data_IF_789827010102
#
_entry.id   IF_789827010102
#
_cell.length_a   1.000
_cell.length_b   1.000
_cell.length_c   1.000
_cell.angle_alpha   90.00
_cell.angle_beta   90.00
_cell.angle_gamma   90.00
#
_symmetry.space_group_name_H-M   'P 1'
#
loop_
_entity.id
_entity.type
_entity.pdbx_description
1 polymer ?
#
# COMPACT_ATOMS: atom_id res chain seq x y z
N UNK A 1 4.75 17.68 -18.84
CA UNK A 1 5.59 16.75 -18.41
C UNK A 1 5.43 15.27 -18.95
N UNK A 2 6.56 15.15 -19.84
CA UNK A 2 6.53 13.83 -20.41
C UNK A 2 6.62 12.66 -19.58
N UNK A 3 5.67 12.32 -18.60
CA UNK A 3 5.78 11.30 -17.67
C UNK A 3 5.98 10.21 -18.74
N UNK A 4 6.79 8.89 -17.45
CA UNK A 4 7.84 7.54 -17.89
C UNK A 4 5.88 6.86 -18.02
N UNK A 5 6.38 6.20 -19.26
CA UNK A 5 4.70 4.92 -19.53
C UNK A 5 5.58 3.58 -18.21
N UNK A 6 4.74 3.70 -17.18
CA UNK A 6 4.58 2.55 -16.58
C UNK A 6 4.61 1.33 -16.69
N UNK A 7 4.84 -0.07 -16.18
CA UNK A 7 4.59 -1.38 -17.04
C UNK A 7 3.08 -1.49 -16.22
N UNK A 8 2.85 -2.24 -17.87
CA UNK A 8 1.40 -3.26 -17.59
C UNK A 8 1.34 -4.67 -17.29
N UNK A 9 2.67 -4.94 -17.18
CA UNK A 9 2.63 -6.56 -16.81
C UNK A 9 3.51 -6.42 -15.35
N UNK A 10 3.98 -7.69 -15.13
CA UNK A 10 5.13 -7.93 -13.85
C UNK A 10 6.55 -8.11 -14.09
N UNK A 11 6.80 -6.87 -15.18
CA UNK A 11 8.30 -6.58 -15.29
C UNK A 11 8.66 -5.59 -15.15
N UNK A 12 9.80 -5.60 -14.03
CA UNK A 12 10.19 -4.31 -13.16
C UNK A 12 10.77 -3.30 -14.08
N UNK A 13 10.46 -2.05 -13.93
CA UNK A 13 10.90 -1.43 -14.34
C UNK A 13 12.09 -0.74 -13.22
N UNK A 14 13.62 -0.10 -13.92
CA UNK A 14 14.23 0.25 -12.96
C UNK A 14 14.70 1.30 -13.30
N UNK A 15 14.40 2.57 -12.51
CA UNK A 15 14.78 3.82 -12.76
C UNK A 15 16.28 4.53 -12.43
N UNK A 16 17.20 4.62 -13.43
CA UNK A 16 18.22 5.23 -12.39
C UNK A 16 18.37 6.64 -12.67
N UNK A 17 19.25 7.15 -11.21
CA UNK A 17 19.45 8.31 -11.16
C UNK A 17 18.58 9.25 -9.93
N UNK A 18 18.65 10.66 -9.82
CA UNK A 18 18.38 11.21 -7.92
C UNK A 18 16.97 11.38 -8.37
N UNK A 19 16.41 10.89 -6.84
CA UNK A 19 15.06 10.03 -6.20
C UNK A 19 14.74 11.36 -6.87
N UNK A 20 14.69 12.46 -6.68
CA UNK A 20 13.65 13.89 -6.82
C UNK A 20 13.80 14.05 -8.61
N UNK A 21 14.38 13.56 -9.33
CA UNK A 21 14.32 13.72 -10.44
C UNK A 21 13.58 12.54 -11.58
N UNK A 22 13.79 11.22 -10.60
CA UNK A 22 13.24 9.94 -11.01
C UNK A 22 11.36 9.99 -10.08
N UNK A 23 11.03 10.52 -9.38
CA UNK A 23 10.19 10.67 -9.07
C UNK A 23 9.09 11.78 -9.97
N UNK A 24 9.45 13.17 -10.10
CA UNK A 24 9.07 14.01 -10.83
C UNK A 24 8.40 13.07 -12.48
N UNK A 25 9.67 12.14 -12.78
CA UNK A 25 8.89 11.55 -13.72
C UNK A 25 7.88 10.37 -13.80
N UNK A 26 7.31 10.23 -12.83
CA UNK A 26 6.80 9.05 -12.34
C UNK A 26 4.99 9.81 -12.30
N UNK A 27 4.08 9.64 -12.90
CA UNK A 27 2.50 9.88 -12.90
C UNK A 27 2.05 9.98 -11.78
N UNK A 28 1.07 11.44 -11.56
CA UNK A 28 0.74 11.10 -10.28
C UNK A 28 -0.72 10.38 -10.00
N UNK A 29 -0.53 9.80 -8.63
CA UNK A 29 -2.01 9.39 -7.91
C UNK A 29 -1.93 7.79 -9.07
N UNK A 30 -0.65 7.10 -9.42
CA UNK A 30 0.03 6.08 -9.92
C UNK A 30 0.48 4.87 -8.96
N UNK A 31 1.24 4.80 -8.50
CA UNK A 31 1.82 3.96 -7.57
C UNK A 31 0.58 3.84 -6.28
N UNK A 32 0.99 2.56 -5.81
CA UNK A 32 -0.06 2.20 -4.96
C UNK A 32 0.70 2.06 -3.67
N UNK A 33 1.68 1.64 -3.37
CA UNK A 33 2.82 0.85 -2.47
C UNK A 33 3.99 1.75 -2.72
N UNK A 34 4.65 2.22 -1.36
CA UNK A 34 6.15 2.44 -1.58
C UNK A 34 6.95 2.14 -0.37
N UNK A 35 7.99 1.25 -0.55
CA UNK A 35 8.81 0.99 0.39
C UNK A 35 10.47 1.78 -0.28
N UNK A 36 10.38 2.36 1.45
CA UNK A 36 11.85 3.08 0.97
C UNK A 36 12.96 2.46 2.55
N UNK A 37 14.32 3.08 2.24
CA UNK A 37 15.15 2.61 2.90
C UNK A 37 15.99 3.29 2.42
N UNK A 38 15.93 5.56 2.56
CA UNK A 38 16.77 6.25 2.36
C UNK A 38 18.12 5.92 3.36
N UNK A 39 19.37 6.55 2.89
CA UNK A 39 20.45 6.64 3.94
C UNK A 39 20.10 7.32 5.37
N UNK A 40 20.55 6.61 6.37
CA UNK A 40 19.71 7.28 7.68
C UNK A 40 21.32 8.52 7.57
N UNK A 41 20.79 10.07 8.48
CA UNK A 41 21.50 10.97 8.84
C UNK A 41 22.50 10.67 9.81
N UNK A 42 24.00 10.70 8.97
CA UNK A 42 25.07 10.78 9.82
C UNK A 42 25.36 9.12 10.15
N UNK A 43 24.73 8.23 9.42
CA UNK A 43 25.39 7.14 9.61
C UNK A 43 26.29 6.21 8.60
N UNK A 44 25.82 6.48 7.76
CA UNK A 44 26.94 5.81 6.69
C UNK A 44 27.14 6.23 5.23
N UNK A 45 28.02 6.11 5.02
CA UNK A 45 28.45 6.99 3.39
C UNK A 45 28.40 6.33 2.18
N UNK A 46 27.83 6.09 0.86
CA UNK A 46 27.75 5.53 0.07
C UNK A 46 28.81 6.13 -0.97
N UNK A 47 29.31 6.85 -0.81
CA UNK A 47 30.54 7.83 -1.77
C UNK A 47 29.57 8.16 -2.98
N UNK A 48 29.00 8.70 -3.03
CA UNK A 48 28.41 9.25 -3.49
C UNK A 48 28.00 11.01 -3.44
N UNK A 49 28.14 11.42 -4.37
CA UNK A 49 28.52 13.51 -4.43
C UNK A 49 26.52 13.52 -4.10
N UNK A 50 26.10 14.48 -3.28
CA UNK A 50 24.67 14.92 -3.32
C UNK A 50 24.07 13.87 -2.71
N UNK A 51 24.34 12.45 -1.86
CA UNK A 51 24.00 11.53 -1.34
C UNK A 51 22.99 11.95 -0.07
N UNK A 52 21.63 11.26 -0.01
CA UNK A 52 21.14 11.82 1.17
C UNK A 52 21.80 11.29 2.08
N UNK A 53 21.51 12.18 3.79
CA UNK A 53 22.27 11.45 4.78
C UNK A 53 23.65 11.74 5.04
N UNK A 54 23.89 13.04 4.56
CA UNK A 54 24.94 13.45 5.12
C UNK A 54 25.05 15.44 4.83
N UNK A 55 23.87 15.89 5.30
CA UNK A 55 23.16 17.03 5.13
C UNK A 55 24.09 17.62 6.84
N UNK A 56 24.58 18.89 6.75
CA UNK A 56 25.41 19.41 8.00
C UNK A 56 24.84 19.57 9.35
N UNK A 57 23.14 19.42 9.19
CA UNK A 57 22.24 19.54 10.39
C UNK A 57 21.28 18.16 10.00
N UNK A 58 20.80 17.80 11.68
CA UNK A 58 19.83 17.06 11.66
C UNK A 58 18.57 17.91 10.86
N UNK A 59 17.92 19.51 10.67
CA UNK A 59 17.10 19.56 10.80
C UNK A 59 17.17 19.59 8.93
N UNK A 60 18.41 19.86 8.35
CA UNK A 60 18.60 19.68 6.87
C UNK A 60 18.07 18.33 6.01
N UNK A 61 18.51 17.41 6.88
CA UNK A 61 18.38 15.67 6.43
C UNK A 61 16.65 16.10 6.84
N UNK A 62 15.98 16.27 7.66
CA UNK A 62 14.59 16.10 7.77
C UNK A 62 13.83 17.05 6.56
N UNK A 63 14.21 17.94 6.59
CA UNK A 63 13.97 19.43 5.32
C UNK A 63 13.79 18.15 4.17
N UNK A 64 15.04 17.62 3.63
CA UNK A 64 15.27 17.29 2.61
C UNK A 64 14.25 15.88 2.45
N UNK A 65 13.90 15.03 3.89
CA UNK A 65 13.03 13.99 3.51
C UNK A 65 11.57 14.71 3.37
N UNK A 66 11.07 15.76 4.25
CA UNK A 66 10.03 16.34 3.62
C UNK A 66 9.97 16.80 2.80
N UNK A 67 10.64 17.79 1.77
CA UNK A 67 10.62 17.80 0.04
C UNK A 67 10.42 16.39 -0.81
N UNK A 68 11.71 15.52 -0.11
CA UNK A 68 10.93 13.85 -1.29
C UNK A 68 9.56 13.73 -0.95
N UNK A 69 9.21 13.62 0.65
CA UNK A 69 8.07 12.78 0.60
C UNK A 69 6.72 14.13 0.23
N UNK A 70 6.82 14.85 -0.16
CA UNK A 70 5.87 15.74 -1.24
C UNK A 70 5.46 15.31 -2.56
N UNK A 71 6.66 14.74 -3.00
CA UNK A 71 6.70 13.80 -4.54
C UNK A 71 6.61 12.44 -4.49
N UNK A 72 6.56 11.85 -3.49
CA UNK A 72 6.15 10.92 -3.03
C UNK A 72 4.62 10.58 -2.51
N UNK A 73 4.18 11.62 -1.97
CA UNK A 73 2.42 12.07 -1.88
C UNK A 73 1.80 12.17 -2.90
N UNK A 74 2.53 13.26 -4.09
CA UNK A 74 2.33 13.02 -5.54
C UNK A 74 1.44 11.55 -6.18
N UNK A 75 2.81 10.96 -6.25
CA UNK A 75 2.84 9.77 -6.72
C UNK A 75 1.82 8.94 -6.06
N UNK A 76 1.53 8.89 -5.26
CA UNK A 76 0.85 7.63 -4.30
C UNK A 76 -0.40 7.95 -4.44
N UNK A 77 -1.59 7.07 -4.73
CA UNK A 77 -2.94 6.91 -5.12
C UNK A 77 -3.26 7.37 -3.57
N UNK A 78 -4.89 7.73 -3.26
CA UNK A 78 -5.25 8.45 -2.38
C UNK A 78 -5.33 7.05 -1.38
N UNK A 79 -5.73 5.44 -1.57
CA UNK A 79 -5.37 4.70 -0.59
C UNK A 79 -4.28 3.80 -0.64
N UNK A 80 -3.40 5.00 -1.41
CA UNK A 80 -1.55 4.41 -1.11
C UNK A 80 -1.68 4.04 0.06
N UNK A 81 -0.13 3.07 0.58
CA UNK A 81 0.22 3.37 1.83
C UNK A 81 1.96 3.61 1.89
N UNK A 82 2.73 4.06 2.15
CA UNK A 82 4.31 4.63 2.45
C UNK A 82 4.95 4.16 3.56
N UNK A 83 5.98 3.01 3.25
CA UNK A 83 6.81 2.18 4.27
C UNK A 83 7.94 3.24 4.42
N UNK A 84 8.37 3.58 4.97
CA UNK A 84 9.87 4.83 5.21
C UNK A 84 10.31 3.57 6.36
N UNK A 85 11.81 3.33 5.98
CA UNK A 85 12.60 2.40 7.24
C UNK A 85 13.65 3.95 7.04
N UNK A 86 13.74 3.95 8.12
CA UNK A 86 14.83 5.48 8.84
C UNK A 86 14.91 4.49 10.50
N UNK A 87 16.32 5.10 10.95
CA UNK A 87 17.16 5.03 11.91
C UNK A 87 17.37 6.56 13.10
N UNK A 88 17.44 6.43 13.90
CA UNK A 88 17.97 7.83 14.97
C UNK A 88 19.58 7.59 14.75
N UNK A 89 19.90 9.17 15.37
CA UNK A 89 21.53 9.28 15.52
C UNK A 89 21.54 10.18 17.26
N UNK A 90 22.78 9.73 17.47
CA UNK A 90 22.87 10.15 19.20
C UNK A 90 24.15 11.74 18.44
N UNK A 91 23.95 12.78 19.13
CA UNK A 91 24.43 13.74 19.46
C UNK A 91 24.54 14.24 20.82
N UNK A 92 26.24 13.94 21.13
CA UNK A 92 25.83 14.30 22.67
C UNK A 92 25.56 13.19 23.66
N UNK A 93 25.55 11.81 23.01
CA UNK A 93 25.09 11.03 24.18
C UNK A 93 23.37 11.30 24.00
N UNK A 94 22.56 12.22 23.37
CA UNK A 94 21.42 12.48 23.06
C UNK A 94 20.50 11.95 21.67
N UNK A 95 19.40 10.80 21.85
CA UNK A 95 18.62 10.73 21.09
C UNK A 95 18.09 11.69 19.92
N UNK A 96 18.33 11.81 18.54
CA UNK A 96 17.57 13.33 17.85
C UNK A 96 16.59 13.45 17.44
N UNK A 97 15.68 12.02 17.84
CA UNK A 97 14.35 11.60 17.43
C UNK A 97 14.43 12.12 16.12
N UNK A 98 14.75 11.55 15.00
CA UNK A 98 14.46 12.02 13.66
C UNK A 98 13.97 11.33 13.13
N UNK A 99 13.39 10.14 13.31
CA UNK A 99 12.21 9.30 12.69
C UNK A 99 11.14 9.80 13.05
N UNK A 100 10.96 10.12 14.41
CA UNK A 100 9.59 11.22 14.90
C UNK A 100 9.61 12.31 14.03
N UNK A 101 10.27 13.21 14.59
CA UNK A 101 10.65 14.60 13.53
C UNK A 101 10.45 14.78 12.16
N UNK A 102 10.48 13.99 11.33
CA UNK A 102 10.26 13.11 9.75
C UNK A 102 8.73 13.17 9.67
N UNK A 103 8.49 11.98 10.50
CA UNK A 103 7.33 11.64 10.58
C UNK A 103 6.15 13.49 10.85
N UNK A 104 6.37 13.66 12.01
CA UNK A 104 5.40 14.82 12.57
C UNK A 104 5.96 16.03 11.24
N UNK A 105 7.02 16.27 11.02
CA UNK A 105 6.59 17.29 9.90
C UNK A 105 6.24 17.21 8.89
N UNK A 106 6.52 15.71 8.16
CA UNK A 106 5.48 15.26 6.67
C UNK A 106 3.87 15.05 7.29
N UNK A 107 3.12 14.91 8.51
CA UNK A 107 1.65 15.19 8.50
C UNK A 107 1.80 16.27 8.29
N UNK A 108 2.34 17.69 9.11
CA UNK A 108 1.93 18.55 9.38
C UNK A 108 2.43 19.90 8.18
N UNK A 109 3.44 19.68 7.52
CA UNK A 109 3.84 20.50 6.33
C UNK A 109 3.50 20.20 4.79
N UNK A 110 3.28 18.33 5.05
CA UNK A 110 3.32 17.73 3.24
C UNK A 110 1.67 17.78 3.10
N UNK A 111 0.56 18.87 2.39
CA UNK A 111 -0.55 18.63 2.36
C UNK A 111 -1.00 19.57 1.04
N UNK A 112 -1.52 18.09 0.68
CA UNK A 112 -2.10 18.35 -1.16
C UNK A 112 -3.14 18.84 -1.61
N UNK A 113 -3.37 20.16 -1.99
CA UNK A 113 -4.72 20.69 -1.81
C UNK A 113 -5.28 19.99 -3.44
N UNK A 114 -6.07 19.12 -3.49
CA UNK A 114 -7.08 18.28 -4.24
C UNK A 114 -7.79 19.31 -5.09
N UNK A 115 -8.48 18.69 -6.13
CA UNK A 115 -9.20 19.48 -7.18
C UNK A 115 -10.30 20.26 -6.65
N UNK A 116 -11.28 19.77 -5.47
CA UNK A 116 -11.81 20.14 -4.47
C UNK A 116 -11.41 20.62 -3.57
N UNK A 117 -10.49 21.56 -3.70
CA UNK A 117 -9.60 21.81 -2.48
C UNK A 117 -9.87 21.08 -0.90
N UNK A 118 -10.33 20.19 -0.99
CA UNK A 118 -9.62 19.45 0.19
C UNK A 118 -8.38 19.12 0.47
N UNK A 119 -7.62 19.44 1.65
CA UNK A 119 -6.34 19.06 2.07
C UNK A 119 -6.11 17.62 2.37
N UNK A 120 -5.07 16.85 1.39
CA UNK A 120 -4.85 15.72 1.56
C UNK A 120 -3.30 15.72 2.33
N UNK A 121 -3.04 14.70 2.72
CA UNK A 121 -1.43 14.86 3.62
C UNK A 121 -1.51 13.42 4.60
N UNK A 122 -0.08 12.91 4.91
CA UNK A 122 0.36 12.16 5.46
C UNK A 122 -0.38 11.78 6.87
N UNK A 123 -0.47 10.41 7.11
CA UNK A 123 -1.47 9.71 7.87
C UNK A 123 -0.56 8.85 8.97
N UNK A 124 0.19 8.82 10.13
CA UNK A 124 1.45 7.80 10.30
C UNK A 124 0.10 6.99 11.06
N UNK A 125 0.19 5.77 10.53
CA UNK A 125 -0.77 4.52 10.52
C UNK A 125 -0.30 3.87 11.71
N UNK A 126 0.89 3.26 11.56
CA UNK A 126 1.80 2.39 12.98
C UNK A 126 3.38 2.42 12.74
N UNK A 127 4.22 2.45 14.24
CA UNK A 127 5.62 2.56 13.86
C UNK A 127 5.93 0.74 14.35
N UNK A 128 6.41 0.48 12.99
CA UNK A 128 6.73 -0.93 13.20
C UNK A 128 8.33 -1.38 13.54
N UNK A 129 8.89 -1.49 14.83
CA UNK A 129 10.20 -1.54 15.66
C UNK A 129 10.81 -3.41 14.45
N UNK A 130 11.69 -2.37 13.69
CA UNK A 130 12.61 -3.48 13.25
C UNK A 130 13.31 -4.32 14.00
N UNK A 131 13.44 -5.03 15.30
CA UNK A 131 13.68 -5.88 15.75
C UNK A 131 14.90 -6.72 15.61
N UNK A 132 16.31 -6.22 15.06
CA UNK A 132 17.40 -7.16 14.35
C UNK A 132 17.83 -8.31 15.36
N UNK A 133 17.70 -9.15 15.82
CA UNK A 133 18.35 -10.01 16.48
C UNK A 133 19.95 -10.81 15.91
N UNK A 134 20.51 -10.16 16.51
CA UNK A 134 22.12 -11.17 16.12
C UNK A 134 22.00 -12.41 17.19
N UNK A 135 22.13 -13.65 16.56
CA UNK A 135 22.13 -14.53 17.57
C UNK A 135 24.01 -15.11 17.93
N UNK A 136 23.85 -15.15 19.46
CA UNK A 136 24.96 -15.65 19.11
C UNK A 136 26.41 -16.41 18.75
N UNK A 137 25.83 -17.17 17.77
CA UNK A 137 26.33 -18.38 16.93
C UNK A 137 27.03 -17.35 15.82
N UNK A 138 26.15 -15.87 15.62
CA UNK A 138 27.14 -15.18 14.37
C UNK A 138 28.39 -15.29 14.45
N UNK A 139 29.23 -15.42 13.85
CA UNK A 139 30.30 -15.64 13.52
C UNK A 139 31.33 -13.73 13.46
N UNK A 140 32.27 -13.46 14.34
CA UNK A 140 32.93 -12.26 14.27
C UNK A 140 34.19 -12.40 13.65
N UNK A 141 34.67 -11.59 13.17
CA UNK A 141 36.19 -11.43 12.33
C UNK A 141 36.63 -10.48 13.43
N UNK A 142 37.57 -11.23 14.20
CA UNK A 142 38.45 -10.04 15.22
C UNK A 142 40.12 -10.07 15.21
N UNK A 143 40.60 -9.12 15.54
CA UNK A 143 41.72 -8.81 16.22
C UNK A 143 42.11 -8.97 17.61
N UNK A 144 42.39 -9.78 18.35
CA UNK A 144 42.58 -10.40 19.71
C UNK A 144 43.99 -9.95 19.85
N UNK A 145 44.34 -9.66 21.00
CA UNK A 145 46.13 -9.29 21.57
C UNK A 145 47.13 -9.54 20.28
N UNK A 146 46.53 -8.50 19.36
CA UNK A 146 47.72 -8.41 18.04
C UNK A 146 47.26 -9.72 17.03
N UNK A 147 46.55 -11.14 17.06
CA UNK A 147 45.88 -11.73 16.54
C UNK A 147 44.80 -11.89 15.85
N UNK A 148 45.05 -12.21 14.75
CA UNK A 148 43.01 -12.61 14.22
C UNK A 148 42.46 -13.91 14.52
N UNK A 149 41.52 -14.05 14.81
CA UNK A 149 40.61 -15.06 14.94
C UNK A 149 39.04 -14.95 14.51
N UNK A 150 38.84 -15.91 13.92
CA UNK A 150 37.30 -15.65 13.78
C UNK A 150 36.50 -16.43 14.94
N UNK A 151 35.22 -15.90 15.81
CA UNK A 151 34.89 -16.40 16.86
C UNK A 151 33.59 -15.96 16.59
N UNK A 152 32.64 -15.98 17.54
CA UNK A 152 31.18 -16.12 18.12
C UNK A 152 30.61 -15.08 19.05
N UNK A 153 29.68 -14.31 18.80
CA UNK A 153 29.41 -13.03 19.52
C UNK A 153 29.17 -13.63 20.91
N UNK A 154 28.98 -14.91 20.86
CA UNK A 154 28.18 -16.00 22.10
C UNK A 154 29.89 -16.48 23.13
N UNK A 155 31.51 -16.58 22.01
CA UNK A 155 32.57 -16.92 22.80
C UNK A 155 33.33 -15.43 23.18
N UNK A 156 32.64 -14.75 22.11
CA UNK A 156 33.79 -13.25 22.27
C UNK A 156 33.00 -12.37 24.02
N UNK A 157 31.64 -12.90 24.07
CA UNK A 157 31.18 -12.34 25.25
C UNK A 157 31.72 -13.03 26.28
N UNK A 158 31.28 -14.59 26.53
CA UNK A 158 32.29 -14.59 27.41
C UNK A 158 33.80 -14.60 27.80
N UNK A 159 34.47 -14.48 26.77
CA UNK A 159 35.58 -14.38 26.77
C UNK A 159 36.12 -12.66 26.76
N UNK A 160 35.24 -11.99 26.54
CA UNK A 160 35.97 -10.36 26.48
C UNK A 160 36.54 -9.82 27.21
N UNK A 161 36.73 -9.95 28.32
CA UNK A 161 38.19 -9.82 29.43
C UNK A 161 39.12 -10.63 30.11
N UNK A 162 39.32 -11.51 29.10
CA UNK A 162 40.37 -12.52 28.64
C UNK A 162 41.43 -12.10 27.85
N UNK A 163 40.73 -11.39 26.95
CA UNK A 163 42.23 -10.40 26.08
C UNK A 163 41.74 -9.05 26.64
N UNK A 164 43.30 -8.36 26.65
CA UNK A 164 43.86 -7.64 26.67
C UNK A 164 43.14 -6.30 25.95
N UNK A 165 43.04 -6.99 24.64
CA UNK A 165 42.45 -5.81 23.70
C UNK A 165 41.88 -6.69 22.51
N UNK A 166 40.47 -6.06 22.49
CA UNK A 166 39.73 -6.68 21.02
C UNK A 166 39.68 -5.79 20.43
N UNK A 167 39.46 -5.76 18.65
CA UNK A 167 39.26 -5.07 17.34
C UNK A 167 38.46 -5.77 16.65
N UNK A 168 37.40 -4.68 16.01
CA UNK A 168 36.56 -4.91 15.28
C UNK A 168 37.20 -4.52 14.06
N UNK A 169 37.03 -5.67 12.95
CA UNK A 169 37.08 -4.11 11.52
C UNK A 169 36.05 -3.37 11.13
N UNK A 170 36.28 -2.50 10.45
CA UNK A 170 34.72 -1.44 9.99
C UNK A 170 35.25 -0.83 9.03
N UNK A 171 34.25 0.16 8.62
CA UNK A 171 34.69 1.05 7.66
C UNK A 171 34.62 2.61 7.85
N UNK A 172 35.48 3.35 8.03
CA UNK A 172 35.24 4.76 8.71
C UNK A 172 34.43 5.26 8.20
N UNK A 173 33.92 7.07 8.09
CA UNK A 173 32.78 7.88 7.85
C UNK A 173 34.14 7.81 6.46
N UNK A 174 34.82 8.18 6.02
CA UNK A 174 35.94 7.92 4.81
C UNK A 174 35.82 7.03 4.60
N UNK A 175 35.63 5.94 4.14
CA UNK A 175 35.67 4.58 3.95
C UNK A 175 37.06 3.80 3.96
N UNK A 176 37.49 4.42 4.86
CA UNK A 176 38.63 4.13 5.33
C UNK A 176 38.55 2.14 6.41
N UNK A 177 39.32 0.65 5.69
CA UNK A 177 39.50 -0.01 6.38
C UNK A 177 40.02 0.77 7.97
N UNK A 178 39.06 0.40 9.25
CA UNK A 178 39.61 0.90 10.33
C UNK A 178 39.26 -0.43 11.74
N UNK A 179 40.55 -0.19 12.44
CA UNK A 179 39.66 -1.37 13.49
C UNK A 179 39.26 -0.78 15.21
N UNK A 180 38.12 -0.92 14.89
CA UNK A 180 37.66 -0.17 16.38
C UNK A 180 37.44 -1.41 17.52
N UNK A 181 38.33 -0.04 18.39
CA UNK A 181 38.37 -1.27 19.94
C UNK A 181 37.13 -1.45 20.65
N UNK A 182 36.45 -2.89 20.82
CA UNK A 182 35.36 -3.40 21.59
C UNK A 182 35.81 -2.91 23.25
N UNK A 183 35.11 -1.89 23.82
CA UNK A 183 35.11 -1.34 25.10
C UNK A 183 34.27 -2.39 25.92
N UNK A 184 32.94 -2.48 25.70
CA UNK A 184 31.81 -3.34 26.42
C UNK A 184 31.04 -3.88 25.44
N UNK A 185 30.78 -5.10 25.82
CA UNK A 185 29.41 -5.86 24.69
C UNK A 185 28.34 -5.47 25.72
N UNK A 186 27.38 -4.89 24.78
CA UNK A 186 25.84 -4.88 25.97
C UNK A 186 24.79 -5.74 25.93
N UNK A 187 24.68 -6.30 26.72
CA UNK A 187 23.19 -7.22 26.39
C UNK A 187 22.11 -7.28 27.43
N UNK A 188 21.32 -6.91 25.73
CA UNK A 188 19.96 -6.70 26.77
C UNK A 188 18.94 -7.66 27.20
N UNK A 189 20.04 -8.36 27.60
CA UNK A 189 19.48 -9.60 28.54
C UNK A 189 19.39 -11.03 27.17
N UNK A 190 19.31 -12.13 27.89
CA UNK A 190 19.51 -13.42 26.67
C UNK A 190 17.80 -14.31 26.61
N UNK A 191 18.01 -14.39 25.56
CA UNK A 191 16.18 -14.49 25.08
C UNK A 191 16.57 -16.16 25.24
N UNK A 192 15.28 -17.17 24.68
CA UNK A 192 15.62 -18.61 24.14
C UNK A 192 15.19 -18.26 22.55
N UNK A 193 16.30 -18.93 21.49
CA UNK A 193 16.27 -18.74 20.18
C UNK A 193 15.87 -20.33 19.59
N UNK A 194 14.88 -20.21 19.18
CA UNK A 194 14.07 -21.81 18.48
C UNK A 194 14.46 -21.72 16.95
N UNK A 195 15.85 -22.00 17.14
CA UNK A 195 16.51 -23.20 15.37
C UNK A 195 15.34 -23.95 14.56
N UNK A 196 14.59 -23.41 13.92
CA UNK A 196 13.75 -24.55 13.42
C UNK A 196 14.71 -24.38 11.84
N UNK A 197 15.14 -26.01 11.36
CA UNK A 197 15.95 -26.16 10.58
C UNK A 197 14.74 -26.97 9.68
N UNK A 198 14.63 -25.97 8.24
CA UNK A 198 14.03 -26.90 7.23
C UNK A 198 14.80 -28.07 6.56
N UNK A 199 13.46 -28.90 5.40
CA UNK A 199 13.97 -29.91 5.01
C UNK A 199 14.86 -29.33 3.92
N UNK A 200 14.62 -28.17 3.57
CA UNK A 200 15.35 -27.73 2.28
C UNK A 200 17.26 -27.40 3.15
N UNK A 201 17.33 -27.83 4.24
CA UNK A 201 19.07 -27.00 5.25
C UNK A 201 18.82 -25.99 5.32
N UNK A 202 17.82 -24.93 4.82
CA UNK A 202 18.27 -23.60 5.39
C UNK A 202 17.24 -23.74 7.19
N UNK A 203 18.00 -22.83 7.77
CA UNK A 203 18.01 -22.26 8.85
C UNK A 203 17.50 -21.59 9.69
N UNK A 204 16.23 -21.56 10.41
CA UNK A 204 15.30 -19.92 10.68
C UNK A 204 16.03 -20.31 12.38
N UNK A 205 16.82 -18.90 12.59
CA UNK A 205 16.42 -18.54 13.85
C UNK A 205 15.66 -16.99 14.50
N UNK A 206 14.85 -17.99 15.45
CA UNK A 206 13.39 -17.00 16.36
C UNK A 206 13.58 -17.03 17.68
N UNK A 207 12.72 -16.57 17.85
CA UNK A 207 11.90 -16.45 19.77
C UNK A 207 10.93 -17.24 19.62
N UNK A 208 10.83 -18.02 20.29
CA UNK A 208 9.25 -18.95 20.91
C UNK A 208 7.90 -17.79 20.69
N UNK A 209 8.11 -16.37 21.14
CA UNK A 209 7.19 -15.48 20.53
C UNK A 209 7.17 -14.99 19.32
N UNK A 210 7.93 -15.34 18.46
CA UNK A 210 7.78 -14.82 16.83
C UNK A 210 6.44 -15.70 17.01
N UNK A 211 5.50 -14.90 15.63
CA UNK A 211 4.58 -15.80 14.85
C UNK A 211 5.41 -16.20 13.35
N UNK A 212 5.16 -17.13 13.00
CA UNK A 212 4.80 -17.63 11.42
C UNK A 212 3.96 -18.00 10.89
N UNK A 213 3.76 -17.91 9.28
CA UNK A 213 3.22 -18.14 8.65
C UNK A 213 3.08 -20.12 8.71
N UNK A 214 2.05 -20.78 8.48
CA UNK A 214 1.89 -22.85 8.58
C UNK A 214 1.01 -22.60 7.64
N UNK A 215 1.20 -23.91 6.67
CA UNK A 215 0.42 -24.61 6.11
C UNK A 215 -0.03 -25.66 6.92
N UNK A 216 -1.79 -25.75 6.92
CA UNK A 216 -2.35 -26.60 7.43
C UNK A 216 -2.87 -27.23 6.96
N UNK A 217 -3.13 -27.68 5.69
CA UNK A 217 -3.88 -28.07 4.63
C UNK A 217 -3.89 -27.89 3.31
N UNK A 218 -3.83 -28.18 2.04
CA UNK A 218 -4.77 -27.71 0.68
C UNK A 218 -5.99 -28.43 0.35
N UNK A 219 -6.87 -27.46 -0.18
CA UNK A 219 -7.84 -27.84 -0.40
C UNK A 219 -8.12 -27.83 -2.12
N UNK A 220 -8.42 -28.70 -3.02
CA UNK A 220 -8.80 -28.89 -4.50
C UNK A 220 -9.74 -28.36 -4.75
N UNK A 221 -10.29 -27.37 -5.48
CA UNK A 221 -11.58 -27.24 -5.77
C UNK A 221 -11.55 -26.61 -7.31
N UNK A 222 -12.39 -27.39 -8.46
CA UNK A 222 -12.62 -26.77 -10.13
C UNK A 222 -11.11 -26.20 -10.69
N UNK A 223 -10.29 -26.98 -10.54
CA UNK A 223 -8.78 -27.46 -10.91
C UNK A 223 -7.82 -25.66 -10.55
N UNK A 224 -8.15 -25.66 -8.87
CA UNK A 224 -7.46 -24.47 -8.05
C UNK A 224 -7.31 -24.94 -7.19
N UNK A 225 -6.09 -24.95 -6.24
CA UNK A 225 -5.51 -25.45 -4.99
C UNK A 225 -5.48 -24.18 -3.97
N UNK A 226 -6.32 -24.65 -3.26
CA UNK A 226 -6.23 -23.32 -2.02
C UNK A 226 -5.66 -24.08 -0.72
N UNK A 227 -4.98 -22.69 -0.32
CA UNK A 227 -3.92 -23.57 0.93
C UNK A 227 -4.77 -22.49 2.16
N UNK A 228 -4.57 -23.86 3.07
CA UNK A 228 -4.59 -22.78 5.05
C UNK A 228 -4.16 -22.05 4.91
N UNK A 229 -3.61 -21.54 5.15
CA UNK A 229 -2.39 -20.19 5.57
C UNK A 229 -3.13 -20.21 7.19
N UNK A 230 -2.44 -20.22 8.32
CA UNK A 230 -2.84 -20.20 9.81
C UNK A 230 -1.34 -19.57 10.32
N UNK A 231 -1.48 -18.02 11.09
CA UNK A 231 -0.38 -17.51 11.78
C UNK A 231 -0.41 -17.88 13.07
N UNK A 232 0.79 -19.06 13.28
CA UNK A 232 0.78 -19.79 14.38
C UNK A 232 2.06 -18.99 15.01
N UNK A 233 2.28 -18.99 16.64
CA UNK A 233 3.19 -18.95 17.08
C UNK A 233 4.10 -19.96 17.36
N UNK A 234 5.86 -19.72 17.33
CA UNK A 234 7.09 -20.33 17.37
C UNK A 234 6.73 -20.89 18.51
N UNK A 235 6.27 -20.85 19.64
CA UNK A 235 6.18 -22.05 20.52
C UNK A 235 5.35 -23.21 20.98
N UNK A 236 4.20 -22.55 19.67
CA UNK A 236 3.10 -24.05 19.29
C UNK A 236 3.73 -25.13 17.69
N UNK A 237 4.85 -24.40 17.63
CA UNK A 237 5.16 -24.96 16.27
C UNK A 237 5.20 -26.76 16.63
N UNK A 238 4.99 -27.28 15.37
CA UNK A 238 5.25 -28.90 15.95
C UNK A 238 5.99 -29.38 14.73
N UNK A 239 7.02 -30.68 14.89
CA UNK A 239 7.79 -30.89 13.94
C UNK A 239 7.04 -31.69 12.61
N UNK A 240 7.46 -31.73 11.79
CA UNK A 240 7.11 -31.81 10.33
C UNK A 240 5.71 -30.53 10.33
N UNK A 241 5.63 -29.24 10.68
CA UNK A 241 4.62 -28.48 10.65
C UNK A 241 5.39 -27.81 8.91
N UNK A 242 4.68 -27.72 7.83
CA UNK A 242 4.89 -26.60 6.84
C UNK A 242 4.84 -25.37 7.26
N UNK A 243 5.76 -24.73 7.08
CA UNK A 243 6.36 -23.41 7.24
C UNK A 243 5.88 -22.62 6.30
N UNK A 244 5.33 -21.77 5.84
CA UNK A 244 4.99 -21.29 4.50
C UNK A 244 6.22 -19.56 4.39
N UNK A 245 7.40 -19.90 3.73
CA UNK A 245 8.31 -19.39 3.98
C UNK A 245 7.78 -18.92 2.30
N UNK A 246 8.69 -17.55 2.47
CA UNK A 246 8.51 -16.38 1.32
C UNK A 246 8.78 -16.70 -0.09
N UNK A 247 9.68 -17.94 -0.24
CA UNK A 247 9.82 -18.53 -1.31
C UNK A 247 9.08 -19.54 -1.90
N UNK A 248 7.70 -19.96 -1.30
CA UNK A 248 6.74 -21.12 -1.32
C UNK A 248 5.65 -19.64 -2.06
N UNK A 249 5.96 -18.98 -2.59
CA UNK A 249 4.87 -17.97 -2.88
C UNK A 249 4.80 -17.99 -4.82
N UNK A 250 3.44 -18.74 -4.96
CA UNK A 250 3.10 -18.37 -6.52
C UNK A 250 1.70 -17.84 -6.68
N UNK A 251 1.38 -16.17 -6.35
CA UNK A 251 0.20 -15.98 -6.37
C UNK A 251 -0.54 -16.06 -7.25
N UNK A 252 -1.44 -16.94 -7.20
CA UNK A 252 -2.40 -17.08 -8.06
C UNK A 252 -3.97 -17.39 -7.60
N UNK A 253 -4.33 -15.37 -7.37
CA UNK A 253 -5.38 -15.64 -6.25
C UNK A 253 -6.88 -15.97 -7.79
N UNK A 254 -8.10 -16.81 -6.89
CA UNK A 254 -8.80 -17.24 -7.76
C UNK A 254 -9.68 -16.02 -7.74
N UNK A 255 -10.22 -16.01 -9.20
CA UNK A 255 -11.18 -15.45 -9.83
C UNK A 255 -12.51 -15.64 -9.23
N UNK A 256 -13.06 -14.53 -8.21
CA UNK A 256 -14.47 -15.07 -7.05
C UNK A 256 -15.75 -14.89 -8.29
N UNK A 257 -16.93 -15.45 -7.46
CA UNK A 257 -17.82 -15.95 -7.65
C UNK A 257 -18.94 -14.66 -7.51
N UNK A 258 -19.84 -14.03 -8.10
CA UNK A 258 -20.98 -13.56 -7.76
C UNK A 258 -21.96 -13.74 -6.27
N UNK A 259 -21.44 -14.62 -5.28
CA UNK A 259 -21.14 -14.62 -4.19
C UNK A 259 -20.89 -14.71 -2.97
N UNK A 260 -19.32 -14.11 -3.57
CA UNK A 260 -18.51 -13.61 -2.63
C UNK A 260 -18.39 -12.58 -2.42
N UNK A 261 -19.05 -11.27 -2.73
CA UNK A 261 -19.30 -10.30 -2.52
C UNK A 261 -19.80 -9.59 -1.14
N UNK A 262 -20.23 -10.21 -0.64
CA UNK A 262 -20.76 -10.25 0.63
C UNK A 262 -20.11 -9.21 1.79
N UNK A 263 -19.03 -8.38 1.45
CA UNK A 263 -17.60 -8.17 2.58
C UNK A 263 -17.49 -6.45 2.03
N UNK A 264 -17.84 -6.08 0.96
CA UNK A 264 -17.48 -4.98 0.52
C UNK A 264 -18.22 -3.68 1.18
N UNK A 265 -17.62 -2.49 2.09
CA UNK A 265 -18.25 -1.35 2.77
C UNK A 265 -18.80 -0.37 1.62
N UNK A 266 -18.41 -0.01 0.31
CA UNK A 266 -18.39 1.26 0.14
C UNK A 266 -19.50 1.51 -1.59
N UNK A 267 -19.57 0.07 -1.72
CA UNK A 267 -21.09 0.25 -3.02
C UNK A 267 -22.55 -0.53 -2.03
N UNK A 268 -21.65 -0.88 -1.11
CA UNK A 268 -23.12 -1.48 -0.22
C UNK A 268 -23.76 -0.12 0.40
N UNK A 269 -23.82 1.15 0.25
CA UNK A 269 -24.08 2.21 0.74
C UNK A 269 -25.17 2.48 -0.26
N UNK A 270 -25.74 2.23 -2.04
CA UNK A 270 -25.82 2.54 -3.00
C UNK A 270 -26.78 1.43 -3.09
N UNK A 271 -26.75 -0.27 -2.98
CA UNK A 271 -27.63 -1.23 -3.42
C UNK A 271 -28.41 -1.53 -2.01
N UNK A 272 -28.16 -0.75 -1.30
CA UNK A 272 -29.52 -0.79 -0.39
C UNK A 272 -30.66 0.12 -0.54
N UNK A 273 -30.19 1.91 -1.08
CA UNK A 273 -31.34 2.70 -0.75
C UNK A 273 -31.46 3.23 -1.97
N UNK A 274 -30.65 2.75 -3.35
CA UNK A 274 -30.75 3.41 -4.68
C UNK A 274 -31.23 3.12 -5.45
N UNK A 275 -31.82 3.80 -6.67
CA UNK A 275 -32.65 3.55 -7.87
C UNK A 275 -32.48 3.94 -9.03
N UNK A 276 -32.43 3.05 -9.84
CA UNK A 276 -32.11 3.57 -11.18
C UNK A 276 -32.77 4.44 -11.93
N UNK A 277 -32.82 5.83 -12.81
CA UNK A 277 -33.50 6.28 -13.75
C UNK A 277 -33.15 5.98 -15.10
N UNK A 278 -34.15 5.30 -15.80
CA UNK A 278 -34.05 5.10 -16.92
C UNK A 278 -34.37 5.97 -18.36
N UNK A 279 -34.06 6.18 -19.18
CA UNK A 279 -34.83 6.91 -20.62
C UNK A 279 -35.99 6.61 -20.88
N UNK A 280 -37.02 7.25 -20.78
CA UNK A 280 -38.16 6.91 -21.08
C UNK A 280 -38.36 6.75 -22.21
N UNK A 281 -39.35 5.83 -23.04
CA UNK A 281 -39.50 5.54 -24.42
C UNK A 281 -40.30 6.74 -24.99
N UNK A 282 -39.72 7.59 -25.97
CA UNK A 282 -40.25 8.36 -26.39
C UNK A 282 -41.30 7.91 -27.86
N UNK A 283 -42.89 7.21 -27.34
CA UNK A 283 -43.17 6.86 -27.99
C UNK A 283 -44.50 7.58 -29.17
N UNK A 284 -44.21 8.97 -29.12
CA UNK A 284 -45.12 10.17 -29.83
C UNK A 284 -43.64 11.14 -30.44
N UNK A 285 -43.43 11.08 -31.61
CA UNK A 285 -42.72 12.45 -32.83
C UNK A 285 -43.58 12.76 -32.76
N UNK A 286 -43.05 14.26 -31.64
CA UNK A 286 -43.39 15.60 -31.55
C UNK A 286 -42.04 16.48 -32.34
N UNK A 287 -42.57 17.78 -33.20
CA UNK A 287 -41.23 17.94 -34.10
C UNK A 287 -40.02 18.40 -33.25
N UNK A 288 -40.41 18.38 -31.53
CA UNK A 288 -39.20 18.62 -30.84
C UNK A 288 -38.45 17.77 -30.68
N UNK A 289 -38.83 16.14 -30.59
CA UNK A 289 -37.92 15.00 -30.54
C UNK A 289 -37.30 14.81 -31.45
N UNK A 290 -37.72 14.95 -32.66
CA UNK A 290 -36.91 14.58 -33.80
C UNK A 290 -35.46 15.62 -34.24
N UNK A 291 -35.35 16.60 -33.64
CA UNK A 291 -34.03 17.37 -33.27
C UNK A 291 -33.57 16.99 -32.02
N UNK A 292 -34.03 16.55 -31.08
CA UNK A 292 -32.61 16.10 -29.88
C UNK A 292 -32.54 14.53 -30.46
N UNK A 293 -33.48 14.06 -31.39
CA UNK A 293 -32.94 12.37 -31.57
C UNK A 293 -31.59 12.64 -32.30
N UNK A 294 -31.77 13.72 -33.86
CA UNK A 294 -30.93 13.71 -34.42
C UNK A 294 -29.60 14.49 -34.09
N UNK A 295 -29.63 15.64 -33.01
CA UNK A 295 -28.41 15.72 -31.91
C UNK A 295 -27.63 14.60 -31.41
N UNK A 296 -28.61 13.29 -30.68
CA UNK A 296 -27.98 12.33 -29.90
C UNK A 296 -27.48 11.52 -30.96
N UNK A 297 -27.75 11.13 -31.96
CA UNK A 297 -27.12 10.14 -32.73
C UNK A 297 -26.10 11.08 -33.96
N UNK A 298 -25.96 12.26 -33.56
CA UNK A 298 -24.27 12.48 -33.96
C UNK A 298 -23.56 12.48 -32.74
N UNK A 299 -24.13 13.32 -31.61
CA UNK A 299 -23.29 12.96 -30.32
C UNK A 299 -22.65 11.55 -30.13
N UNK A 300 -23.76 10.66 -30.58
CA UNK A 300 -22.92 8.85 -30.43
C UNK A 300 -21.79 8.13 -31.81
N UNK A 301 -22.13 9.14 -32.47
CA UNK A 301 -20.70 8.50 -34.13
C UNK A 301 -21.86 8.24 -35.20
N UNK A 302 -23.35 7.84 -34.75
CA UNK A 302 -24.27 7.42 -35.96
C UNK A 302 -24.70 8.28 -37.17
N UNK A 303 -24.75 7.71 -38.44
CA UNK A 303 -25.24 8.70 -39.63
C UNK A 303 -26.62 9.10 -39.88
N UNK A 304 -27.49 8.24 -38.82
CA UNK A 304 -29.04 8.47 -39.19
C UNK A 304 -29.54 8.17 -37.72
N UNK A 305 -30.50 8.60 -37.49
CA UNK A 305 -31.66 8.64 -36.51
C UNK A 305 -32.33 7.37 -36.44
N UNK A 306 -32.41 6.95 -37.70
CA UNK A 306 -32.67 5.20 -37.49
C UNK A 306 -32.04 3.96 -36.99
N UNK A 307 -30.79 4.60 -37.17
CA UNK A 307 -29.67 3.69 -37.17
C UNK A 307 -29.51 3.43 -35.67
N UNK A 308 -29.06 4.68 -34.87
CA UNK A 308 -29.15 4.75 -33.50
C UNK A 308 -30.29 4.61 -33.05
N UNK A 309 -31.43 4.47 -33.33
CA UNK A 309 -32.77 3.80 -32.74
C UNK A 309 -33.16 2.51 -32.50
N UNK A 310 -32.05 1.43 -34.13
CA UNK A 310 -32.63 -0.07 -33.98
C UNK A 310 -31.00 -0.30 -33.16
N UNK A 311 -29.97 0.35 -32.99
CA UNK A 311 -28.86 -0.10 -32.13
C UNK A 311 -28.90 0.67 -30.37
N UNK A 312 -30.14 0.92 -30.32
CA UNK A 312 -30.08 1.67 -28.88
C UNK A 312 -30.68 0.54 -27.59
N UNK A 313 -29.78 0.59 -26.89
CA UNK A 313 -29.77 -0.11 -25.40
C UNK A 313 -31.49 0.05 -25.05
N UNK A 314 -32.10 -1.16 -24.83
CA UNK A 314 -33.55 -0.93 -24.38
C UNK A 314 -34.35 -0.43 -22.88
N UNK A 315 -32.94 -0.71 -22.29
CA UNK A 315 -32.81 0.16 -20.88
C UNK A 315 -31.10 1.14 -20.82
N UNK A 316 -31.44 2.36 -21.27
CA UNK A 316 -30.28 3.13 -20.60
C UNK A 316 -30.67 3.73 -19.51
N UNK A 317 -29.28 3.18 -18.74
CA UNK A 317 -29.40 4.55 -17.17
C UNK A 317 -28.86 5.60 -17.82
N UNK A 318 -30.27 6.76 -17.47
CA UNK A 318 -29.83 8.26 -17.45
C UNK A 318 -29.43 8.84 -16.12
N UNK A 319 -29.64 8.44 -15.28
CA UNK A 319 -29.71 8.69 -13.91
C UNK A 319 -29.71 7.95 -12.67
N UNK A 320 -29.15 8.23 -11.42
CA UNK A 320 -28.78 7.43 -10.26
C UNK A 320 -29.85 8.46 -9.16
N UNK A 321 -30.80 7.54 -8.29
CA UNK A 321 -31.72 8.47 -7.49
C UNK A 321 -31.33 7.52 -5.95
N UNK A 322 -31.19 8.75 -4.65
CA UNK A 322 -30.58 7.75 -3.56
C UNK A 322 -32.08 8.14 -2.22
N UNK A 323 -32.45 7.28 -1.86
CA UNK A 323 -32.60 7.58 -0.20
C UNK A 323 -32.06 8.20 0.45
N UNK A 324 -32.42 9.35 1.25
CA UNK A 324 -31.47 9.94 2.79
C UNK A 324 -32.19 10.17 3.95
N UNK A 325 -32.15 9.51 4.53
CA UNK A 325 -32.28 9.42 5.90
C UNK A 325 -32.48 11.36 6.68
N UNK A 326 -32.83 11.49 7.49
CA UNK A 326 -32.77 12.90 8.05
C UNK A 326 -31.71 13.24 8.91
N UNK A 327 -31.08 12.18 9.33
CA UNK A 327 -30.44 11.89 9.86
C UNK A 327 -28.82 12.15 9.75
N UNK A 328 -28.55 11.54 8.61
CA UNK A 328 -27.73 11.79 7.42
C UNK A 328 -27.16 13.00 7.05
N UNK A 329 -28.34 13.60 6.79
CA UNK A 329 -28.27 15.44 6.63
C UNK A 329 -28.15 15.99 7.26
N UNK A 330 -28.69 15.67 9.08
CA UNK A 330 -28.49 16.69 10.04
C UNK A 330 -26.44 16.49 10.52
N UNK A 331 -26.21 15.25 10.17
CA UNK A 331 -24.91 14.70 10.08
C UNK A 331 -24.05 15.48 9.81
N UNK A 332 -24.50 16.09 8.64
CA UNK A 332 -23.22 17.14 7.60
C UNK A 332 -22.49 16.11 6.68
N UNK A 333 -22.83 14.77 6.42
CA UNK A 333 -22.13 13.29 5.75
C UNK A 333 -22.45 13.64 4.23
N UNK A 334 -23.64 14.50 4.10
CA UNK A 334 -24.00 14.57 2.33
C UNK A 334 -23.24 15.70 1.63
N UNK A 335 -22.60 16.49 2.34
CA UNK A 335 -21.90 17.87 1.83
C UNK A 335 -20.98 17.34 0.85
N UNK A 336 -19.87 16.46 1.45
CA UNK A 336 -18.79 15.96 0.70
C UNK A 336 -19.68 15.13 -0.64
N UNK A 337 -20.62 14.21 -0.34
CA UNK A 337 -20.80 13.02 -1.31
C UNK A 337 -21.58 13.50 -2.69
N UNK A 338 -22.56 14.67 -2.51
CA UNK A 338 -23.29 15.65 -3.16
C UNK A 338 -22.54 16.29 -3.73
N UNK A 339 -21.23 16.98 -3.62
CA UNK A 339 -20.40 17.99 -4.61
C UNK A 339 -19.29 17.26 -5.18
N UNK A 340 -19.17 15.58 -4.98
CA UNK A 340 -17.67 14.84 -5.66
C UNK A 340 -18.71 14.28 -6.65
N UNK A 341 -19.89 13.77 -6.30
CA UNK A 341 -20.58 12.85 -7.87
C UNK A 341 -22.11 13.64 -8.54
N UNK A 342 -22.36 14.90 -8.15
CA UNK A 342 -22.80 16.23 -8.92
C UNK A 342 -24.10 15.72 -8.49
N UNK A 343 -24.73 15.29 -7.47
CA UNK A 343 -25.69 14.68 -6.63
C UNK A 343 -26.45 16.24 -6.76
N UNK A 344 -27.87 16.22 -6.90
CA UNK A 344 -28.85 17.20 -7.23
C UNK A 344 -29.69 16.68 -5.80
N UNK A 345 -30.13 17.55 -4.79
CA UNK A 345 -31.07 17.41 -3.41
C UNK A 345 -32.69 17.75 -4.18
N UNK A 346 -33.24 16.84 -4.01
CA UNK A 346 -35.05 17.43 -3.90
C UNK A 346 -35.46 16.49 -2.89
N UNK A 347 -36.55 17.09 -1.88
CA UNK A 347 -37.16 17.32 -0.51
C UNK A 347 -38.32 16.56 -1.19
N UNK A 348 -39.04 15.67 -0.53
CA UNK A 348 -40.18 14.96 -1.39
C UNK A 348 -40.85 14.60 0.33
N UNK A 349 -41.58 15.89 0.63
CA UNK A 349 -42.47 15.20 2.21
C UNK A 349 -41.07 15.52 3.01
N UNK A 350 -41.18 14.60 4.15
CA UNK A 350 -40.00 13.93 4.95
C UNK A 350 -38.51 13.53 4.82
N UNK A 351 -38.88 13.18 3.07
CA UNK A 351 -37.54 12.51 2.77
C UNK A 351 -36.35 13.29 1.64
N UNK A 352 -35.26 13.20 1.90
CA UNK A 352 -34.06 13.75 0.95
C UNK A 352 -34.17 12.46 0.21
N UNK A 353 -34.10 13.07 -1.19
CA UNK A 353 -33.75 12.56 -2.14
C UNK A 353 -33.02 12.92 -3.07
N UNK A 354 -31.40 12.18 -3.09
CA UNK A 354 -30.18 12.62 -4.03
C UNK A 354 -30.60 11.84 -5.57
N UNK A 355 -30.24 12.59 -6.37
CA UNK A 355 -30.52 12.75 -7.88
C UNK A 355 -29.42 13.00 -8.90
N UNK A 356 -28.58 12.13 -9.31
CA UNK A 356 -27.40 12.73 -10.46
C UNK A 356 -27.59 12.08 -11.52
N UNK A 357 -27.39 12.97 -12.67
CA UNK A 357 -27.50 12.32 -14.56
C UNK A 357 -25.86 12.40 -14.59
N UNK A 358 -24.87 12.47 -13.99
CA UNK A 358 -23.31 13.17 -13.90
C UNK A 358 -22.78 11.75 -14.38
N UNK A 359 -21.56 11.35 -14.73
CA UNK A 359 -20.71 10.51 -15.03
C UNK A 359 -20.83 9.29 -13.62
N UNK A 360 -21.11 9.64 -12.34
CA UNK A 360 -21.46 8.47 -11.42
C UNK A 360 -22.50 7.52 -12.32
N UNK A 361 -23.26 7.72 -12.64
CA UNK A 361 -24.24 7.06 -13.73
C UNK A 361 -23.63 5.87 -14.32
N UNK A 362 -22.83 5.80 -14.97
CA UNK A 362 -21.55 5.37 -15.95
C UNK A 362 -20.71 4.28 -15.16
N UNK A 363 -20.30 4.77 -13.98
CA UNK A 363 -19.72 3.89 -12.91
C UNK A 363 -20.43 2.98 -12.22
N UNK A 364 -21.46 3.58 -11.85
CA UNK A 364 -22.94 2.35 -11.19
C UNK A 364 -23.22 1.61 -11.94
N UNK A 365 -23.26 1.59 -13.44
CA UNK A 365 -24.23 1.10 -14.16
C UNK A 365 -23.49 -0.21 -14.97
N UNK A 366 -22.03 0.40 -14.74
CA UNK A 366 -20.99 -0.64 -15.23
C UNK A 366 -20.82 -1.76 -14.51
N UNK A 367 -21.16 -1.01 -12.95
CA UNK A 367 -20.20 -2.29 -12.27
C UNK A 367 -21.91 -2.48 -11.09
N UNK A 368 -23.00 -2.25 -11.01
CA UNK A 368 -24.12 -3.02 -10.62
C UNK A 368 -24.51 -3.38 -11.77
N UNK A 369 -25.59 -4.47 -11.01
CA UNK A 369 -26.65 -5.67 -12.25
C UNK A 369 -27.55 -5.70 -11.21
N UNK A 370 -29.21 -5.83 -11.83
CA UNK A 370 -30.79 -6.08 -11.17
C UNK A 370 -31.34 -4.32 -11.37
N UNK A 371 -32.66 -4.75 -11.14
CA UNK A 371 -33.51 -4.25 -11.73
C UNK A 371 -34.22 -2.95 -10.37
N UNK A 372 -33.71 -3.41 -8.99
CA UNK A 372 -34.63 -2.92 -8.09
C UNK A 372 -33.93 -2.82 -6.37
N UNK A 373 -33.91 -2.45 -5.59
CA UNK A 373 -33.42 -1.88 -4.44
C UNK A 373 -33.26 -3.57 -4.00
N UNK A 374 -34.25 -4.49 -4.08
CA UNK A 374 -34.30 -5.79 -3.15
C UNK A 374 -33.14 -6.91 -4.40
N UNK A 375 -33.05 -6.62 -5.88
CA UNK A 375 -32.21 -7.88 -6.65
C UNK A 375 -30.96 -6.62 -7.33
N UNK A 376 -30.72 -5.34 -6.51
CA UNK A 376 -29.12 -5.07 -7.44
C UNK A 376 -27.96 -5.90 -6.48
N UNK A 377 -27.46 -5.91 -6.90
CA UNK A 377 -25.55 -6.66 -6.45
C UNK A 377 -24.81 -6.08 -7.35
N UNK A 378 -23.51 -5.80 -6.56
CA UNK A 378 -21.98 -5.65 -7.40
C UNK A 378 -22.08 -6.78 -8.01
N UNK A 379 -21.70 -6.52 -9.46
CA UNK A 379 -20.81 -7.50 -10.47
C UNK A 379 -19.56 -7.85 -10.37
N UNK A 380 -19.24 -9.18 -10.04
CA UNK A 380 -18.46 -9.58 -9.88
C UNK A 380 -16.61 -9.70 -10.38
N UNK A 381 -16.77 -8.90 -11.44
CA UNK A 381 -15.62 -7.89 -11.87
C UNK A 381 -15.39 -6.76 -11.30
N UNK A 382 -15.87 -5.90 -10.23
CA UNK A 382 -15.24 -5.51 -9.42
C UNK A 382 -14.28 -6.27 -7.84
N UNK A 383 -15.07 -7.43 -7.87
CA UNK A 383 -14.45 -8.22 -6.45
C UNK A 383 -13.30 -8.61 -7.50
N UNK A 384 -13.18 -9.05 -8.30
CA UNK A 384 -12.11 -9.52 -9.15
C UNK A 384 -10.71 -8.48 -9.13
N UNK A 385 -11.20 -7.53 -9.98
CA UNK A 385 -10.59 -6.17 -10.05
C UNK A 385 -9.80 -5.76 -8.57
N UNK A 386 -10.39 -5.58 -7.93
CA UNK A 386 -10.05 -5.76 -6.30
C UNK A 386 -9.21 -6.65 -5.99
N UNK A 387 -9.35 -8.05 -5.98
CA UNK A 387 -8.34 -9.38 -6.04
C UNK A 387 -7.25 -9.40 -6.99
N UNK A 388 -6.84 -8.95 -8.12
CA UNK A 388 -5.49 -8.36 -8.84
C UNK A 388 -5.29 -7.42 -8.26
N UNK A 389 -5.78 -6.17 -7.56
CA UNK A 389 -5.10 -5.43 -7.25
C UNK A 389 -4.07 -6.00 -5.96
N UNK A 390 -5.30 -6.17 -5.14
CA UNK A 390 -4.26 -7.61 -4.09
C UNK A 390 -3.17 -8.34 -4.09
N UNK A 391 -2.80 -8.83 -5.28
CA UNK A 391 -2.71 -9.94 -6.00
C UNK A 391 -0.83 -8.90 -6.14
N UNK A 392 -1.05 -7.72 -7.00
CA UNK A 392 0.04 -7.43 -7.03
C UNK A 392 1.02 -6.56 -6.06
N UNK A 393 0.25 -6.15 -4.90
CA UNK A 393 0.50 -5.27 -3.47
C UNK A 393 1.63 -7.02 -2.73
N UNK A 394 0.97 -8.08 -2.57
CA UNK A 394 1.37 -9.29 -2.29
C UNK A 394 2.71 -9.42 -2.95
N UNK A 395 2.55 -9.58 -3.88
CA UNK A 395 3.75 -9.92 -4.45
C UNK A 395 5.03 -8.53 -5.10
N UNK A 396 4.77 -7.63 -4.64
CA UNK A 396 5.73 -6.81 -4.51
C UNK A 396 6.25 -6.58 -3.03
N UNK A 397 5.72 -7.43 -1.80
CA UNK A 397 6.41 -7.47 -0.48
C UNK A 397 6.71 -8.82 -0.34
N UNK A 398 6.92 -9.69 -1.26
CA UNK A 398 7.71 -10.56 -1.20
C UNK A 398 8.96 -10.72 -2.37
N UNK A 399 9.06 -10.41 -3.06
CA UNK A 399 10.20 -9.78 -4.09
C UNK A 399 10.72 -8.99 -3.35
N UNK A 400 10.56 -8.63 -2.49
CA UNK A 400 11.88 -7.26 -1.55
C UNK A 400 11.50 -6.17 -1.22
#
# INVERSE_FOLDING_TARGET
>A
MDYIKLPQDNIPLVLLGDVMQGLKKIPSESISCIVTSPPYWNLRDYYMPGQIGHEQTPEEYITKMVEISKELLRILKKDGAYFLNIGDTYIDKGLQMIPQRVAYRMINEVKMICKNKKKVGWLLRNQIIWYKCLTGDTSLFIKADGKYQLTTISELYNELNSFREVLLPTISKEGKEIWVKVKKLFSNGKAPVKKIVLTSGLIIKTTENHYLPVLKGTQAKSNRLYFKLQIEKVSNLKEGEHLWLNTHFNIDLPIGKQKDYKYGYLVGFFLAEGNFIYRKRFNKCSNFSMYALKRWALEKGYSSVEEYLKNRKEKEIVGIELSCGIKDEKKGYLDNFIHLFEFKQHKYGNELMLVSYGEVCNFIGKYIGGDTSHNKFLKNDVFNTSIKFLNGVLQGFLDG
#
